data_IF_815999685792
#
_entry.id   IF_815999685792
#
_cell.length_a   1.000
_cell.length_b   1.000
_cell.length_c   1.000
_cell.angle_alpha   90.00
_cell.angle_beta   90.00
_cell.angle_gamma   90.00
#
_symmetry.space_group_name_H-M   'P 1'
#
loop_
_entity.id
_entity.type
_entity.pdbx_description
1 polymer ?
#
# COMPACT_ATOMS: atom_id res chain seq x y z
N UNK A 1 7.16 -14.46 -1.24
CA UNK A 1 7.62 -13.22 -0.35
C UNK A 1 6.44 -12.74 0.09
N UNK A 2 6.27 -11.68 1.46
CA UNK A 2 4.59 -11.68 2.10
C UNK A 2 4.24 -10.70 0.84
N UNK A 3 5.09 -10.22 0.03
CA UNK A 3 4.49 -9.08 -1.12
C UNK A 3 4.04 -9.69 -2.32
N UNK A 4 4.45 -11.09 -2.29
CA UNK A 4 4.51 -11.71 -4.19
C UNK A 4 2.98 -12.28 -2.84
N UNK A 5 2.69 -13.01 -2.22
CA UNK A 5 1.36 -13.27 -1.38
C UNK A 5 0.36 -12.38 -1.60
N UNK A 6 0.53 -11.29 -1.09
CA UNK A 6 -0.28 -10.34 -1.38
C UNK A 6 -1.11 -9.65 -2.76
N UNK A 7 0.04 -9.59 -3.25
CA UNK A 7 -0.33 -9.19 -4.75
C UNK A 7 -1.24 -10.47 -5.15
N UNK A 8 -0.71 -11.84 -5.14
CA UNK A 8 -1.61 -13.19 -5.03
C UNK A 8 -3.43 -12.86 -4.48
N UNK A 9 -3.30 -12.50 -3.66
CA UNK A 9 -4.91 -12.42 -2.74
C UNK A 9 -5.36 -11.47 -3.59
N UNK A 10 -4.92 -10.35 -4.03
CA UNK A 10 -5.17 -9.29 -4.40
C UNK A 10 -6.00 -9.41 -5.82
N UNK A 11 -4.74 -10.12 -6.70
CA UNK A 11 -5.74 -10.21 -8.23
C UNK A 11 -6.30 -11.33 -7.67
N UNK A 12 -6.94 -12.16 -6.76
CA UNK A 12 -7.82 -13.42 -6.75
C UNK A 12 -9.25 -12.51 -5.71
N UNK A 13 -9.15 -11.65 -5.64
CA UNK A 13 -10.12 -10.80 -4.57
C UNK A 13 -10.54 -11.22 -3.69
N UNK A 14 -9.06 -11.87 -2.80
CA UNK A 14 -9.17 -12.13 -1.32
C UNK A 14 -8.58 -10.92 -0.79
N UNK A 15 -9.40 -10.13 -0.78
CA UNK A 15 -9.34 -8.68 -0.08
C UNK A 15 -8.31 -8.99 1.45
N UNK A 16 -9.50 -9.16 2.07
CA UNK A 16 -8.88 -9.75 3.77
C UNK A 16 -7.47 -10.52 3.80
N UNK A 17 -6.85 -11.26 3.29
CA UNK A 17 -5.81 -12.00 3.09
C UNK A 17 -4.80 -11.26 2.31
N UNK A 18 -5.18 -10.56 1.46
CA UNK A 18 -4.42 -9.19 0.93
C UNK A 18 -3.92 -8.45 2.01
N UNK A 19 -4.89 -8.03 2.46
CA UNK A 19 -4.31 -6.59 3.57
C UNK A 19 -3.76 -7.49 4.38
N UNK A 20 -4.00 -8.39 5.38
CA UNK A 20 -3.02 -9.14 6.28
C UNK A 20 -1.48 -9.86 6.01
N UNK A 21 -1.72 -10.07 4.35
CA UNK A 21 0.15 -10.06 4.15
C UNK A 21 0.61 -8.90 4.11
N UNK A 22 0.04 -7.54 3.35
CA UNK A 22 0.91 -6.49 3.36
C UNK A 22 1.01 -6.17 4.85
N UNK A 23 0.21 -5.93 5.81
CA UNK A 23 0.56 -5.71 7.66
C UNK A 23 1.50 -6.59 7.93
N UNK A 24 1.59 -7.90 7.72
CA UNK A 24 2.91 -8.65 8.23
C UNK A 24 4.20 -8.29 7.11
N UNK A 25 4.29 -7.95 6.10
CA UNK A 25 4.77 -7.59 5.48
C UNK A 25 6.24 -6.14 5.91
N UNK A 26 5.49 -5.41 6.31
CA UNK A 26 5.30 -4.03 7.10
C UNK A 26 5.37 -4.35 8.29
N UNK A 27 5.19 -5.04 9.11
CA UNK A 27 5.54 -5.33 10.38
C UNK A 27 7.36 -5.44 10.31
N UNK A 28 7.57 -6.82 9.20
CA UNK A 28 8.85 -7.32 9.38
C UNK A 28 10.05 -6.42 8.92
N UNK A 29 9.56 -5.66 8.23
CA UNK A 29 10.52 -4.67 7.69
C UNK A 29 9.89 -3.31 7.13
N UNK A 30 9.76 -2.44 7.55
CA UNK A 30 9.45 -0.98 7.17
C UNK A 30 9.95 -0.25 5.99
N UNK A 31 10.69 -0.27 6.51
CA UNK A 31 12.19 0.29 5.53
C UNK A 31 12.31 -0.12 3.91
N UNK A 32 12.44 -1.58 4.13
CA UNK A 32 11.94 -2.21 2.57
C UNK A 32 10.57 -2.69 2.16
N UNK A 33 9.59 -2.29 2.75
CA UNK A 33 8.18 -2.49 2.78
C UNK A 33 7.26 -1.37 2.35
N UNK A 34 8.47 -0.12 1.83
CA UNK A 34 7.60 0.97 1.44
C UNK A 34 6.60 0.92 0.15
N UNK A 35 7.40 0.10 -0.90
CA UNK A 35 6.36 -0.45 -2.14
C UNK A 35 5.67 -1.30 -1.74
N UNK A 36 5.27 -2.06 -0.67
CA UNK A 36 3.63 -2.50 0.05
C UNK A 36 2.58 -1.62 1.00
N UNK A 37 3.44 -0.50 0.43
CA UNK A 37 2.25 0.83 0.85
C UNK A 37 1.44 0.66 0.13
N UNK A 38 2.59 1.40 -0.95
CA UNK A 38 1.20 1.62 -2.03
C UNK A 38 0.49 0.54 -2.49
N UNK A 39 0.78 -0.72 -2.32
CA UNK A 39 -0.01 -1.54 -3.12
C UNK A 39 -1.36 -1.80 -2.10
N UNK A 40 -0.81 -1.80 -0.25
CA UNK A 40 -2.04 -1.54 0.59
C UNK A 40 -2.70 -0.44 0.22
N UNK A 41 -2.34 0.12 0.12
CA UNK A 41 -3.47 1.64 -0.18
C UNK A 41 -4.40 1.85 -1.09
N UNK A 42 -3.75 0.71 -2.74
CA UNK A 42 -4.49 0.55 -3.69
C UNK A 42 -5.80 -0.72 -3.15
N UNK A 43 -5.28 -1.64 -2.27
CA UNK A 43 -6.45 -2.72 -2.10
C UNK A 43 -7.26 -1.49 -0.67
N UNK A 44 -7.22 -0.87 -0.50
CA UNK A 44 -7.85 -0.28 0.86
C UNK A 44 -9.01 0.73 -0.06
N UNK A 45 -8.19 1.95 -1.44
CA UNK A 45 -9.00 2.36 -2.44
C UNK A 45 -10.45 1.48 -2.84
N UNK A 46 -9.84 0.32 -3.18
CA UNK A 46 -10.88 -0.68 -3.78
C UNK A 46 -11.94 -1.75 -3.09
N UNK A 47 -11.46 -1.02 -1.75
CA UNK A 47 -12.62 -1.66 -0.27
C UNK A 47 -13.25 -0.52 0.49
N UNK A 48 -13.23 1.28 -0.53
CA UNK A 48 -13.64 2.19 -0.06
C UNK A 48 -13.22 2.61 0.93
N UNK A 49 -12.08 2.21 1.70
CA UNK A 49 -11.14 2.82 3.07
C UNK A 49 -10.04 3.57 2.44
N UNK A 50 -10.59 4.84 1.90
CA UNK A 50 -10.34 5.75 1.69
C UNK A 50 -9.40 7.09 2.46
N UNK A 51 -9.70 6.78 4.06
CA UNK A 51 -8.72 7.31 5.03
C UNK A 51 -7.48 6.27 5.01
N UNK A 52 -7.45 5.50 4.96
CA UNK A 52 -6.81 4.18 5.40
C UNK A 52 -5.61 4.31 4.34
N UNK A 53 -6.28 4.17 3.06
CA UNK A 53 -5.20 4.70 1.80
C UNK A 53 -4.56 5.53 1.51
N UNK A 54 -5.26 6.66 2.12
CA UNK A 54 -4.01 7.90 2.33
C UNK A 54 -3.16 8.16 2.99
N UNK A 55 -3.31 7.20 4.74
CA UNK A 55 -2.36 6.56 5.59
C UNK A 55 -0.90 6.15 4.86
N UNK A 56 -1.26 5.30 4.33
CA UNK A 56 -0.63 4.10 3.51
C UNK A 56 0.18 4.99 2.43
N UNK A 57 0.13 6.15 1.59
CA UNK A 57 0.39 6.86 0.14
C UNK A 57 1.17 7.39 1.76
N UNK A 58 1.18 8.61 2.13
CA UNK A 58 1.64 9.25 2.77
C UNK A 58 2.92 8.56 3.82
N UNK A 59 2.77 7.38 4.39
CA UNK A 59 3.85 6.34 4.56
C UNK A 59 4.96 5.91 3.55
N UNK A 60 4.39 5.89 2.65
CA UNK A 60 5.10 5.59 1.15
C UNK A 60 5.88 6.56 1.13
N UNK A 61 5.97 7.88 1.05
CA UNK A 61 6.35 9.08 0.92
C UNK A 61 7.37 8.95 1.88
N UNK A 62 7.06 8.83 3.39
CA UNK A 62 7.99 9.43 4.16
C UNK A 62 9.15 8.24 3.88
N UNK A 63 8.88 7.27 3.62
CA UNK A 63 9.95 5.80 3.76
C UNK A 63 10.89 6.39 2.42
N UNK A 64 10.31 6.49 0.87
CA UNK A 64 10.69 6.64 -0.10
C UNK A 64 10.35 8.05 -0.45
N UNK A 65 11.43 8.93 -0.11
CA UNK A 65 10.91 10.83 -0.34
C UNK A 65 11.10 11.00 -1.78
N UNK A 66 11.97 10.40 -2.37
CA UNK A 66 12.41 10.62 -3.62
C UNK A 66 12.16 9.85 -4.54
N UNK A 67 11.12 9.16 -4.49
CA UNK A 67 10.54 8.16 -5.20
C UNK A 67 10.12 9.09 -7.45
N UNK A 68 9.83 8.62 -7.68
CA UNK A 68 9.99 9.00 -8.95
C UNK A 68 8.33 9.08 -9.58
N UNK A 69 7.38 8.28 -8.70
CA UNK A 69 6.19 8.67 -8.71
C UNK A 69 5.57 9.41 -7.81
N UNK A 70 6.42 9.96 -7.10
CA UNK A 70 5.96 11.08 -6.17
C UNK A 70 4.73 11.63 -6.35
N UNK A 71 5.13 12.84 -7.74
CA UNK A 71 3.64 13.46 -7.65
C UNK A 71 2.70 12.80 -7.94
N UNK A 72 2.32 11.73 -8.50
CA UNK A 72 1.09 11.03 -9.04
C UNK A 72 0.51 10.42 -7.29
N UNK A 73 1.59 9.77 -6.81
CA UNK A 73 0.57 10.00 -5.40
C UNK A 73 0.23 10.78 -4.68
N UNK A 74 1.11 11.73 -4.32
CA UNK A 74 0.43 13.45 -3.97
C UNK A 74 -0.93 13.92 -4.68
N UNK A 75 -0.85 13.76 -6.03
CA UNK A 75 -2.37 13.98 -6.88
C UNK A 75 -3.27 12.63 -6.30
N UNK A 76 -2.89 11.34 -6.26
CA UNK A 76 -4.03 10.25 -5.66
C UNK A 76 -3.91 10.60 -3.77
N UNK A 77 -3.33 11.44 -3.12
CA UNK A 77 -3.61 11.58 -1.64
C UNK A 77 -4.91 12.33 -1.73
N UNK A 78 -4.91 13.55 -3.21
CA UNK A 78 -5.95 14.53 -2.92
C UNK A 78 -7.14 14.06 -3.49
N UNK A 79 -7.14 13.18 -4.12
CA UNK A 79 -8.36 12.74 -5.36
C UNK A 79 -8.88 11.75 -4.75
N UNK A 80 -8.74 10.76 -3.62
CA UNK A 80 -9.39 9.98 -2.86
C UNK A 80 -9.79 10.79 -1.35
#
# INVERSE_FOLDING_TARGET
TLNGLGNFYLKTNQFEKAENSYSKAIEINPKRSAKIYKNRAYLREKLGKNSDAKEDLKSYLKYFPKASDRGIIEQAIKEI
#
